data_IF_051994605389
#
_entry.id   IF_051994605389
#
_cell.length_a   1.000
_cell.length_b   1.000
_cell.length_c   1.000
_cell.angle_alpha   90.00
_cell.angle_beta   90.00
_cell.angle_gamma   90.00
#
_symmetry.space_group_name_H-M   'P 1'
#
loop_
_entity.id
_entity.type
_entity.pdbx_description
1 polymer ?
#
# COMPACT_ATOMS: atom_id res chain seq x y z
N UNK A 1 -11.22 -18.83 11.71
CA UNK A 1 -10.04 -18.86 10.90
C UNK A 1 -10.21 -18.43 9.68
N UNK A 2 -9.87 -17.28 8.81
CA UNK A 2 -9.98 -16.95 7.73
C UNK A 2 -9.17 -18.26 7.10
N UNK A 3 -9.82 -18.65 5.88
CA UNK A 3 -8.93 -19.67 4.80
C UNK A 3 -8.81 -18.52 4.36
N UNK A 4 -7.26 -19.11 3.28
CA UNK A 4 -6.74 -18.32 2.57
C UNK A 4 -7.38 -17.50 1.30
N UNK A 5 -8.33 -18.84 0.95
CA UNK A 5 -9.06 -18.01 -0.37
C UNK A 5 -10.25 -17.04 0.02
N UNK A 6 -10.85 -17.33 1.14
CA UNK A 6 -11.99 -15.93 1.95
C UNK A 6 -10.81 -14.75 2.16
N UNK A 7 -9.74 -15.18 2.75
CA UNK A 7 -8.88 -13.87 2.80
C UNK A 7 -8.41 -13.19 1.29
N UNK A 8 -8.31 -14.18 0.43
CA UNK A 8 -7.83 -13.15 -0.77
C UNK A 8 -9.01 -12.69 -1.80
N UNK A 9 -10.31 -13.29 -1.65
CA UNK A 9 -11.44 -12.66 -1.98
C UNK A 9 -11.99 -11.52 -1.40
N UNK A 10 -11.97 -11.28 -0.11
CA UNK A 10 -11.66 -9.91 0.67
C UNK A 10 -10.78 -8.93 0.89
N UNK A 11 -9.79 -8.84 0.16
CA UNK A 11 -8.29 -8.56 -0.18
C UNK A 11 -8.83 -7.89 -1.46
N UNK A 12 -9.22 -8.56 -2.26
CA UNK A 12 -9.76 -7.62 -3.99
C UNK A 12 -10.71 -7.12 -3.62
N UNK A 13 -11.94 -7.35 -2.90
CA UNK A 13 -13.15 -6.56 -2.57
C UNK A 13 -12.40 -5.33 -1.83
N UNK A 14 -12.02 -5.30 -0.76
CA UNK A 14 -11.49 -4.66 0.15
C UNK A 14 -10.55 -3.04 -0.46
N UNK A 15 -9.93 -3.88 -1.69
CA UNK A 15 -8.56 -2.92 -2.48
C UNK A 15 -9.77 -1.95 -3.60
N UNK A 16 -11.03 -2.93 -3.72
CA UNK A 16 -11.49 -1.78 -4.60
C UNK A 16 -12.92 -0.65 -3.87
N UNK A 17 -13.12 -0.96 -2.83
CA UNK A 17 -13.91 -0.34 -1.77
C UNK A 17 -12.55 0.75 -1.61
N UNK A 18 -11.42 0.48 -0.83
CA UNK A 18 -10.62 1.35 -0.61
C UNK A 18 -10.59 2.24 -1.74
N UNK A 19 -10.07 2.05 -2.98
CA UNK A 19 -10.30 2.80 -4.10
C UNK A 19 -11.08 4.05 -4.36
N UNK A 20 -12.79 2.99 -3.89
CA UNK A 20 -13.72 4.63 -3.63
C UNK A 20 -13.87 5.57 -2.70
N UNK A 21 -13.29 5.32 -1.33
CA UNK A 21 -12.92 5.91 0.01
C UNK A 21 -11.62 6.94 -0.87
N UNK A 22 -10.78 6.61 -2.02
CA UNK A 22 -9.65 7.63 -2.11
C UNK A 22 -10.34 8.68 -3.13
N UNK A 23 -11.35 7.78 -4.08
CA UNK A 23 -11.76 9.35 -5.35
C UNK A 23 -12.66 9.98 -4.20
N UNK A 24 -13.41 9.74 -3.27
CA UNK A 24 -14.23 10.63 -2.61
C UNK A 24 -13.19 11.31 -1.08
N UNK A 25 -12.21 11.33 -1.40
CA UNK A 25 -11.26 11.57 -0.41
C UNK A 25 -11.27 11.65 1.04
N UNK A 26 -12.03 10.70 1.59
CA UNK A 26 -12.45 9.82 2.57
C UNK A 26 -11.03 8.70 3.36
N UNK A 27 -10.12 9.45 3.61
CA UNK A 27 -8.70 9.31 3.69
C UNK A 27 -8.72 8.21 5.02
N UNK A 28 -9.29 8.60 6.09
CA UNK A 28 -9.93 7.90 7.38
C UNK A 28 -10.34 6.32 6.93
N UNK A 29 -11.31 6.29 6.18
CA UNK A 29 -11.45 5.38 5.57
C UNK A 29 -11.30 4.29 4.88
N UNK A 30 -10.37 5.53 3.67
CA UNK A 30 -9.21 4.45 3.03
C UNK A 30 -8.32 3.67 3.58
N UNK A 31 -7.48 4.21 4.40
CA UNK A 31 -6.69 4.11 5.24
C UNK A 31 -6.92 2.67 6.39
N UNK A 32 -8.07 2.39 7.28
CA UNK A 32 -8.67 1.35 7.78
C UNK A 32 -8.65 0.33 6.85
N UNK A 33 -9.46 0.50 5.40
CA UNK A 33 -9.65 -0.55 4.41
C UNK A 33 -8.36 -1.10 4.15
N UNK A 34 -7.63 -0.40 3.76
CA UNK A 34 -6.46 -0.47 3.17
C UNK A 34 -5.32 -1.41 4.24
N UNK A 35 -5.53 -1.26 5.18
CA UNK A 35 -4.30 -1.60 6.36
C UNK A 35 -5.46 -3.53 6.65
N UNK A 36 -6.50 -3.63 6.42
CA UNK A 36 -7.87 -5.18 6.77
C UNK A 36 -6.74 -5.59 5.29
N UNK A 37 -6.90 -5.16 3.95
CA UNK A 37 -6.60 -5.30 2.96
C UNK A 37 -5.13 -6.02 2.56
N UNK A 38 -4.11 -5.37 3.74
CA UNK A 38 -2.85 -5.61 3.80
C UNK A 38 -2.84 -7.23 4.62
N UNK A 39 -3.08 -7.28 5.67
CA UNK A 39 -3.55 -8.10 6.66
C UNK A 39 -4.20 -9.44 5.88
N UNK A 40 -5.39 -9.20 4.68
CA UNK A 40 -6.27 -10.19 4.01
C UNK A 40 -4.58 -10.76 3.21
N UNK A 41 -4.20 -10.03 2.34
CA UNK A 41 -3.14 -10.56 1.47
C UNK A 41 -2.16 -10.90 1.71
N UNK A 42 -1.82 -10.28 2.88
CA UNK A 42 -0.61 -11.46 3.89
C UNK A 42 -1.20 -12.82 4.20
N UNK A 43 -1.95 -13.18 4.71
CA UNK A 43 -2.63 -14.51 5.17
C UNK A 43 -2.92 -15.22 3.29
N UNK A 44 -3.17 -14.80 2.52
CA UNK A 44 -3.92 -15.25 1.50
C UNK A 44 -2.31 -15.79 0.48
N UNK A 45 -1.30 -15.20 1.13
CA UNK A 45 -0.05 -15.28 0.39
C UNK A 45 0.66 -16.76 1.03
N UNK A 46 0.11 -17.08 2.14
CA UNK A 46 0.44 -18.52 2.76
C UNK A 46 0.22 -20.30 2.10
N UNK A 47 -1.03 -19.35 0.52
CA UNK A 47 -1.31 -20.59 0.01
C UNK A 47 -1.03 -19.88 -1.14
N UNK A 48 0.22 -21.70 -2.08
CA UNK A 48 0.64 -21.79 -3.09
C UNK A 48 -0.14 -21.14 -4.33
N UNK A 49 -0.98 -21.57 -4.36
CA UNK A 49 -1.92 -21.30 -5.25
C UNK A 49 -2.38 -19.22 -5.52
N UNK A 50 -2.22 -19.03 -4.42
CA UNK A 50 -2.41 -17.63 -4.45
C UNK A 50 -1.37 -16.46 -4.04
N UNK A 51 -0.62 -16.98 -3.94
CA UNK A 51 1.10 -16.54 -3.60
C UNK A 51 1.06 -15.43 -3.86
N UNK A 52 1.01 -15.31 -5.78
CA UNK A 52 1.93 -14.29 -6.51
C UNK A 52 0.23 -13.23 -6.40
N UNK A 53 -0.39 -13.28 -6.66
CA UNK A 53 -1.81 -12.55 -6.69
C UNK A 53 -1.85 -12.11 -5.24
N UNK A 54 -1.40 -12.53 -4.30
CA UNK A 54 -1.55 -11.94 -2.63
C UNK A 54 -0.22 -10.93 -2.49
N UNK A 55 0.85 -10.94 -3.05
CA UNK A 55 2.13 -10.22 -3.15
C UNK A 55 1.79 -9.40 -3.83
N UNK A 56 1.29 -9.54 -4.85
CA UNK A 56 0.56 -7.94 -6.06
C UNK A 56 -0.04 -7.02 -4.87
N UNK A 57 -1.24 -7.68 -4.30
CA UNK A 57 -2.26 -7.04 -3.69
C UNK A 57 -2.24 -6.27 -2.56
N UNK A 58 -0.81 -7.04 -1.81
CA UNK A 58 -0.68 -6.58 -0.52
C UNK A 58 0.81 -5.28 -1.32
N UNK A 59 1.44 -5.37 -2.31
CA UNK A 59 2.14 -4.60 -2.64
C UNK A 59 1.17 -3.12 -3.02
N UNK A 60 0.38 -3.10 -3.82
CA UNK A 60 -0.28 -2.38 -4.07
C UNK A 60 -1.21 -1.40 -2.77
N UNK A 61 -2.23 -2.33 -1.95
CA UNK A 61 -2.59 -1.93 -0.95
C UNK A 61 -1.47 -0.97 0.17
N UNK A 62 -0.08 -1.24 0.03
CA UNK A 62 0.72 -0.98 1.26
C UNK A 62 0.87 0.66 0.39
N UNK A 63 0.99 0.45 -0.88
CA UNK A 63 1.70 1.58 -1.52
C UNK A 63 0.26 2.82 -1.32
N UNK A 64 -0.44 2.70 -1.65
CA UNK A 64 -1.85 3.36 -1.32
C UNK A 64 -2.10 3.62 0.21
N UNK A 65 -1.40 2.86 0.93
CA UNK A 65 -1.94 3.46 2.48
C UNK A 65 -0.65 4.52 2.64
N UNK A 66 0.25 4.03 2.20
CA UNK A 66 1.75 4.92 2.54
C UNK A 66 1.34 6.07 1.78
N UNK A 67 1.05 6.57 1.29
CA UNK A 67 0.55 7.76 0.06
C UNK A 67 -0.70 8.40 0.90
N UNK A 68 -1.78 7.71 1.46
CA UNK A 68 -2.57 8.04 2.55
C UNK A 68 -2.58 8.69 3.53
N UNK A 69 -1.35 8.23 4.75
CA UNK A 69 -0.61 8.89 5.19
C UNK A 69 0.40 9.61 5.25
N UNK A 70 0.74 9.91 3.81
CA UNK A 70 1.54 11.22 3.33
C UNK A 70 0.31 12.47 3.35
N UNK A 71 -0.73 12.42 2.92
CA UNK A 71 -1.77 12.72 1.86
C UNK A 71 -2.26 14.00 3.39
N UNK A 72 -2.26 13.00 4.80
CA UNK A 72 -2.74 13.47 6.18
C UNK A 72 -1.77 13.96 7.14
N UNK A 73 -0.53 14.18 6.49
CA UNK A 73 0.83 15.03 6.57
C UNK A 73 1.19 14.05 7.35
N UNK A 74 1.00 12.70 7.95
CA UNK A 74 1.95 11.49 8.88
C UNK A 74 3.17 10.86 8.20
N UNK A 75 3.90 11.75 8.32
CA UNK A 75 4.98 11.43 7.91
C UNK A 75 5.70 10.06 8.44
N UNK A 76 5.94 10.23 9.78
CA UNK A 76 6.35 9.18 10.20
C UNK A 76 5.91 7.64 10.48
N UNK A 77 4.12 7.45 10.03
CA UNK A 77 3.72 6.46 9.86
C UNK A 77 3.67 6.02 8.67
N UNK A 78 3.92 6.79 7.71
CA UNK A 78 3.99 6.67 6.11
C UNK A 78 5.76 5.63 6.34
N UNK A 79 6.72 6.18 6.84
CA UNK A 79 8.03 5.63 6.58
C UNK A 79 7.76 4.48 7.04
N UNK A 80 6.98 4.32 8.60
CA UNK A 80 6.88 2.91 9.48
C UNK A 80 6.54 2.02 8.30
N UNK A 81 5.36 2.37 7.79
CA UNK A 81 4.24 1.39 6.96
C UNK A 81 5.29 1.46 5.48
N UNK A 82 6.22 2.15 4.86
CA UNK A 82 7.01 1.34 4.18
C UNK A 82 8.30 0.37 4.34
N UNK A 83 8.41 0.81 5.70
CA UNK A 83 9.64 -0.49 6.10
C UNK A 83 9.33 -1.55 6.41
N UNK A 84 7.65 -1.72 7.20
CA UNK A 84 7.48 -3.27 7.43
C UNK A 84 6.78 -3.73 5.90
N UNK A 85 6.51 -2.77 4.74
CA UNK A 85 6.31 -3.72 3.58
C UNK A 85 7.31 -4.34 3.08
N UNK A 86 8.05 -3.53 3.08
CA UNK A 86 10.06 -4.05 2.49
C UNK A 86 10.62 -5.18 3.53
N UNK A 87 10.16 -4.94 4.32
CA UNK A 87 10.78 -6.18 5.44
C UNK A 87 10.07 -7.42 4.89
N UNK A 88 8.56 -7.23 5.04
CA UNK A 88 7.63 -8.57 4.81
C UNK A 88 8.08 -9.11 3.17
N UNK A 89 8.29 -8.23 2.17
CA UNK A 89 8.68 -8.85 0.88
C UNK A 89 9.34 -9.47 0.50
N UNK A 90 11.11 -8.75 1.46
CA UNK A 90 12.22 -9.35 1.41
C UNK A 90 12.31 -10.98 2.27
N UNK A 91 11.05 -11.31 3.14
CA UNK A 91 10.71 -11.98 4.13
C UNK A 91 10.51 -13.25 2.60
N UNK A 92 9.45 -12.78 1.78
CA UNK A 92 9.06 -13.53 1.06
C UNK A 92 9.88 -14.45 -0.10
N UNK A 93 10.25 -13.33 -0.12
CA UNK A 93 11.66 -13.78 -1.52
C UNK A 93 12.87 -14.37 -0.97
N UNK A 94 13.39 -14.41 0.46
CA UNK A 94 14.17 -15.34 1.22
C UNK A 94 13.94 -16.85 1.37
N UNK A 95 12.35 -16.75 1.75
CA UNK A 95 11.77 -18.09 2.30
C UNK A 95 11.38 -18.81 1.21
N UNK A 96 10.82 -18.24 -0.23
CA UNK A 96 10.19 -19.05 -1.34
C UNK A 96 11.33 -20.16 -1.71
N UNK A 97 11.02 -20.90 -1.91
CA UNK A 97 12.32 -21.76 -2.73
C UNK A 97 11.62 -21.67 -4.14
N UNK A 98 10.61 -21.19 -4.97
CA UNK A 98 9.95 -20.31 -6.43
C UNK A 98 10.61 -19.40 -7.01
N UNK A 99 11.63 -19.39 -7.83
CA UNK A 99 12.33 -18.59 -8.33
C UNK A 99 11.31 -17.43 -9.17
N UNK A 100 10.21 -17.96 -9.56
CA UNK A 100 8.87 -16.66 -9.87
C UNK A 100 8.94 -15.84 -8.79
N UNK A 101 8.28 -16.46 -7.42
CA UNK A 101 8.05 -15.80 -6.74
C UNK A 101 9.21 -14.79 -6.19
N UNK A 102 10.71 -15.33 -5.99
CA UNK A 102 11.51 -14.44 -5.92
C UNK A 102 11.54 -13.21 -6.79
N UNK A 103 11.53 -13.77 -8.19
CA UNK A 103 11.49 -12.11 -9.13
C UNK A 103 10.53 -11.36 -8.75
N UNK A 104 9.27 -12.43 -8.16
CA UNK A 104 8.20 -11.00 -8.35
C UNK A 104 8.49 -10.33 -7.00
N UNK A 105 8.53 -10.43 -6.23
CA UNK A 105 9.16 -9.74 -4.56
C UNK A 105 9.98 -8.98 -5.00
N UNK A 106 11.48 -9.35 -6.02
CA UNK A 106 11.93 -8.43 -6.50
C UNK A 106 11.38 -7.33 -6.68
N UNK A 107 10.64 -7.44 -7.67
CA UNK A 107 9.76 -6.46 -8.42
C UNK A 107 8.63 -5.37 -7.93
N UNK A 108 8.16 -6.22 -6.76
CA UNK A 108 7.13 -5.82 -5.95
C UNK A 108 7.98 -4.72 -4.57
N UNK A 109 9.23 -5.03 -4.22
CA UNK A 109 9.85 -3.99 -3.69
C UNK A 109 10.40 -2.81 -4.49
N UNK A 110 10.52 -3.19 -5.90
CA UNK A 110 11.30 -1.81 -6.74
C UNK A 110 9.74 -0.72 -6.37
N UNK A 111 8.97 -1.18 -7.33
CA UNK A 111 7.38 -0.54 -6.97
C UNK A 111 6.98 0.17 -6.33
N UNK A 112 7.14 -0.86 -4.82
CA UNK A 112 6.80 -0.37 -3.37
C UNK A 112 7.86 1.13 -3.58
N UNK A 113 8.96 0.94 -3.86
CA UNK A 113 9.93 2.24 -3.24
C UNK A 113 9.73 3.74 -4.15
N UNK A 114 9.84 2.98 -5.89
CA UNK A 114 9.38 3.90 -6.76
C UNK A 114 7.93 4.76 -6.22
N UNK A 115 6.57 3.96 -6.10
CA UNK A 115 5.04 4.13 -5.67
C UNK A 115 5.49 5.37 -4.50
N UNK A 116 6.40 4.97 -3.27
CA UNK A 116 6.41 5.76 -2.35
C UNK A 116 7.25 7.43 -2.60
N UNK A 117 8.15 6.67 -3.27
CA UNK A 117 9.24 8.55 -3.43
C UNK A 117 7.90 9.37 -4.37
N UNK A 118 7.03 8.69 -5.51
CA UNK A 118 6.02 9.66 -6.11
C UNK A 118 5.22 9.82 -5.20
N UNK A 119 4.29 9.33 -4.14
CA UNK A 119 3.88 9.88 -3.57
C UNK A 119 4.15 11.14 -2.34
N UNK A 120 5.32 11.23 -2.10
CA UNK A 120 5.88 11.93 -1.52
C UNK A 120 6.16 13.28 -2.20
N UNK A 121 6.69 12.92 -4.01
CA UNK A 121 7.08 14.34 -4.58
C UNK A 121 5.59 14.90 -4.64
N UNK A 122 4.50 14.10 -4.94
CA UNK A 122 3.20 14.70 -5.08
C UNK A 122 2.34 15.06 -4.41
N UNK A 123 2.44 14.73 -2.99
CA UNK A 123 2.26 15.08 -1.67
C UNK A 123 3.28 16.58 -1.27
N UNK A 124 4.59 16.55 -2.01
CA UNK A 124 5.37 18.08 -1.69
C UNK A 124 4.90 19.28 -2.41
N UNK A 125 4.19 18.54 -4.00
CA UNK A 125 3.82 19.83 -4.71
C UNK A 125 2.51 20.21 -4.28
N UNK A 126 1.40 19.11 -3.96
CA UNK A 126 0.25 19.90 -3.30
C UNK A 126 0.07 20.84 -2.05
N UNK A 127 1.55 20.46 -1.08
CA UNK A 127 1.35 21.18 0.08
C UNK A 127 2.17 22.77 -0.73
N UNK A 128 2.83 22.87 -1.30
CA UNK A 128 3.81 24.06 -1.53
C UNK A 128 2.25 24.79 -2.56
N UNK A 129 1.08 24.16 -3.03
CA UNK A 129 0.53 24.94 -4.21
C UNK A 129 -0.73 25.28 -2.72
N UNK A 130 -1.37 24.18 -1.95
CA UNK A 130 -1.81 24.73 -0.73
C UNK A 130 -1.76 26.10 -0.27
N UNK A 131 0.09 26.39 0.76
CA UNK A 131 0.48 27.34 0.73
C UNK A 131 0.86 28.70 0.20
N UNK A 132 0.62 28.46 -1.24
CA UNK A 132 0.78 29.74 -2.16
C UNK A 132 -0.67 30.47 -2.20
N UNK A 133 -1.86 29.34 -2.20
CA UNK A 133 -2.83 30.15 -2.66
C UNK A 133 -3.35 30.66 -0.76
N UNK A 134 -3.16 30.19 0.14
CA UNK A 134 -3.40 30.61 0.94
C UNK A 134 -2.56 32.40 2.16
N UNK A 135 -1.36 32.13 0.77
CA UNK A 135 -0.49 33.78 1.04
C UNK A 135 -1.07 34.72 -0.08
N UNK A 136 -1.77 34.46 -1.32
CA UNK A 136 -2.92 34.85 -2.20
C UNK A 136 -3.86 35.53 -1.23
N UNK A 137 -4.65 34.92 -0.64
CA UNK A 137 -5.67 35.01 0.21
C UNK A 137 -5.55 36.07 1.15
N UNK A 138 -4.43 36.11 1.54
CA UNK A 138 -4.62 37.36 2.65
C UNK A 138 -3.89 38.96 2.25
N UNK A 139 -3.57 38.65 0.77
CA UNK A 139 -2.83 40.24 -0.08
C UNK A 139 -3.82 40.94 -0.53
#
# INVERSE_FOLDING_TARGET
MNNAYTAYFSSQKHLQEATQYLQQKSYCSAASILSETIDNARCAAEEAALTANAIQTYTTASVLLIAVYIRLNNQFLAQEKQEDASRQLEKWRTTSNSRQVKDLCRYCCQLLVTGCQHSRCVGHYVQQLEELNHAQEQT
#
